data_IF_269961350157
#
_entry.id   IF_269961350157
#
_cell.length_a   1.000
_cell.length_b   1.000
_cell.length_c   1.000
_cell.angle_alpha   90.00
_cell.angle_beta   90.00
_cell.angle_gamma   90.00
#
_symmetry.space_group_name_H-M   'P 1'
#
loop_
_entity.id
_entity.type
_entity.pdbx_description
1 polymer ?
#
# COMPACT_ATOMS: atom_id res chain seq x y z
N UNK A 1 78.86 -17.70 7.25
CA UNK A 1 80.79 -18.74 7.26
C UNK A 1 80.58 -17.79 5.80
N UNK A 2 82.16 -16.88 6.12
CA UNK A 2 82.74 -15.79 5.54
C UNK A 2 83.19 -16.31 3.99
N UNK A 3 83.48 -15.65 2.97
CA UNK A 3 84.89 -15.15 2.71
C UNK A 3 85.71 -15.86 2.78
N UNK A 4 86.46 -16.56 2.26
CA UNK A 4 87.98 -16.82 2.47
C UNK A 4 87.76 -18.18 2.12
N UNK A 5 88.88 -18.67 1.38
CA UNK A 5 89.05 -20.13 0.87
C UNK A 5 88.74 -20.84 -0.17
N UNK A 6 89.14 -20.68 -1.68
CA UNK A 6 89.94 -20.76 -2.47
C UNK A 6 90.71 -20.11 -3.67
N UNK A 7 91.68 -19.12 -2.90
CA UNK A 7 93.04 -19.06 -3.27
C UNK A 7 93.95 -19.91 -2.83
N UNK A 8 94.70 -21.22 -3.48
CA UNK A 8 95.85 -21.79 -3.32
C UNK A 8 95.89 -22.96 -4.23
N UNK A 9 96.27 -22.47 -5.26
CA UNK A 9 97.29 -23.57 -5.72
C UNK A 9 97.92 -23.03 -7.54
N UNK A 10 99.45 -22.24 -7.02
CA UNK A 10 100.01 -21.53 -8.09
C UNK A 10 101.46 -22.49 -7.89
N UNK A 11 100.87 -23.32 -9.05
CA UNK A 11 102.93 -23.64 -9.12
C UNK A 11 103.52 -22.72 -10.74
N UNK A 12 104.81 -22.33 -10.03
CA UNK A 12 106.33 -22.23 -10.60
C UNK A 12 105.69 -22.27 -12.58
N UNK A 13 106.23 -20.94 -12.80
CA UNK A 13 107.22 -20.87 -13.90
C UNK A 13 107.53 -22.03 -14.64
N UNK A 14 107.19 -21.82 -15.69
CA UNK A 14 107.84 -22.79 -17.46
C UNK A 14 108.29 -21.28 -18.25
N UNK A 15 109.57 -21.73 -18.75
CA UNK A 15 110.51 -20.37 -18.99
C UNK A 15 109.66 -20.54 -20.59
N UNK A 16 109.85 -19.48 -21.50
CA UNK A 16 109.38 -19.41 -22.33
C UNK A 16 110.07 -20.43 -23.87
N UNK A 17 109.39 -21.47 -24.51
CA UNK A 17 109.99 -21.52 -25.23
C UNK A 17 109.93 -21.45 -26.80
N UNK A 18 110.97 -20.64 -27.51
CA UNK A 18 111.19 -19.98 -28.70
C UNK A 18 109.86 -20.77 -29.69
N UNK A 19 109.21 -20.05 -30.27
CA UNK A 19 108.61 -20.81 -31.59
C UNK A 19 109.01 -20.16 -32.67
N UNK A 20 109.97 -20.30 -33.51
CA UNK A 20 110.32 -19.96 -34.52
C UNK A 20 109.48 -18.71 -35.49
N UNK A 21 109.69 -18.20 -36.42
CA UNK A 21 109.47 -17.06 -36.96
C UNK A 21 108.67 -18.26 -38.70
N UNK A 22 108.10 -18.35 -38.70
CA UNK A 22 106.68 -18.71 -39.90
C UNK A 22 106.45 -17.77 -40.91
N UNK A 23 107.35 -17.04 -41.15
CA UNK A 23 106.36 -16.17 -42.49
C UNK A 23 105.93 -16.64 -43.69
N UNK A 24 104.67 -17.70 -43.29
CA UNK A 24 103.63 -18.09 -44.24
C UNK A 24 102.37 -17.43 -44.19
N UNK A 25 102.18 -16.77 -45.07
CA UNK A 25 101.00 -15.88 -45.25
C UNK A 25 99.88 -17.02 -45.44
N UNK A 26 98.97 -17.14 -44.83
CA UNK A 26 97.53 -17.79 -44.50
C UNK A 26 97.02 -17.93 -46.26
N UNK A 27 96.56 -19.02 -46.55
CA UNK A 27 95.94 -18.74 -47.95
C UNK A 27 94.50 -17.94 -47.94
N UNK A 28 94.55 -17.45 -48.98
CA UNK A 28 93.44 -16.28 -49.16
C UNK A 28 91.76 -16.64 -48.83
N UNK A 29 91.52 -18.09 -49.24
CA UNK A 29 90.60 -18.67 -48.67
C UNK A 29 89.28 -18.48 -47.59
N UNK A 30 90.78 -18.34 -46.87
CA UNK A 30 90.15 -17.92 -45.34
C UNK A 30 89.97 -16.39 -44.81
N UNK A 31 90.50 -15.34 -45.75
CA UNK A 31 90.31 -14.21 -45.51
C UNK A 31 89.13 -13.56 -45.81
N UNK A 32 88.27 -14.68 -46.83
CA UNK A 32 86.57 -13.59 -47.47
C UNK A 32 86.00 -14.50 -46.16
N UNK A 33 86.48 -15.18 -45.23
CA UNK A 33 85.15 -15.09 -44.35
C UNK A 33 85.50 -14.20 -43.13
N UNK A 34 86.51 -13.62 -42.95
CA UNK A 34 86.60 -12.56 -42.05
C UNK A 34 85.86 -11.08 -41.94
N UNK A 35 86.32 -11.25 -43.59
CA UNK A 35 85.07 -9.72 -43.62
C UNK A 35 84.02 -9.92 -44.18
N UNK A 36 83.17 -10.69 -43.80
CA UNK A 36 81.46 -11.24 -43.55
C UNK A 36 81.60 -10.32 -42.65
N UNK A 37 81.19 -9.17 -42.18
CA UNK A 37 80.37 -8.65 -40.94
C UNK A 37 79.26 -9.09 -41.42
N UNK A 38 77.97 -10.22 -41.06
CA UNK A 38 77.28 -10.34 -40.99
C UNK A 38 76.34 -9.69 -39.64
N UNK A 39 75.77 -8.81 -39.72
CA UNK A 39 75.07 -8.03 -38.48
C UNK A 39 74.62 -9.41 -38.12
N UNK A 40 74.85 -10.50 -37.95
CA UNK A 40 74.14 -11.16 -36.92
C UNK A 40 73.19 -10.88 -35.95
N UNK A 41 71.99 -10.44 -36.14
CA UNK A 41 71.07 -9.95 -34.83
C UNK A 41 70.27 -11.18 -34.22
N UNK A 42 71.30 -11.74 -33.38
CA UNK A 42 71.08 -12.30 -32.08
C UNK A 42 70.57 -11.21 -31.57
N UNK A 43 69.66 -10.75 -31.36
CA UNK A 43 68.99 -10.56 -30.20
C UNK A 43 68.75 -11.59 -29.12
N UNK A 44 68.92 -11.60 -28.44
CA UNK A 44 69.42 -12.56 -27.27
C UNK A 44 68.11 -13.12 -26.67
N UNK A 45 68.04 -14.50 -26.79
CA UNK A 45 66.75 -15.17 -26.27
C UNK A 45 66.22 -14.46 -25.29
N UNK A 46 66.91 -14.04 -24.12
CA UNK A 46 66.52 -13.48 -22.89
C UNK A 46 65.84 -11.94 -23.49
N UNK A 47 66.61 -11.24 -24.47
CA UNK A 47 66.21 -9.81 -24.22
C UNK A 47 64.31 -10.14 -25.45
N UNK A 48 64.57 -10.91 -26.38
CA UNK A 48 62.57 -11.11 -26.76
C UNK A 48 61.71 -11.59 -26.13
N UNK A 49 62.12 -12.50 -25.06
CA UNK A 49 61.30 -13.04 -23.58
C UNK A 49 61.08 -11.54 -22.80
N UNK A 50 62.27 -10.65 -22.35
CA UNK A 50 61.89 -9.51 -21.90
C UNK A 50 60.94 -8.73 -22.57
N UNK A 51 61.56 -8.58 -23.51
CA UNK A 51 60.35 -7.93 -24.71
C UNK A 51 59.04 -8.29 -24.99
N UNK A 52 58.82 -9.35 -24.96
CA UNK A 52 57.50 -9.71 -24.99
C UNK A 52 56.53 -9.90 -23.77
N UNK A 53 57.47 -10.03 -22.23
CA UNK A 53 57.03 -10.09 -21.20
C UNK A 53 56.65 -7.96 -20.78
N UNK A 54 57.42 -7.70 -21.36
CA UNK A 54 57.43 -5.94 -21.74
C UNK A 54 55.58 -5.47 -21.73
N UNK A 55 55.42 -6.09 -23.41
CA UNK A 55 54.01 -5.70 -23.86
C UNK A 55 52.98 -6.77 -23.09
N UNK A 56 53.14 -8.36 -22.53
CA UNK A 56 52.18 -9.07 -21.85
C UNK A 56 51.92 -7.77 -20.48
N UNK A 57 52.91 -7.23 -19.94
CA UNK A 57 52.85 -6.03 -18.54
C UNK A 57 52.22 -4.96 -19.62
N UNK A 58 52.28 -4.01 -20.34
CA UNK A 58 51.49 -2.95 -20.84
C UNK A 58 50.12 -3.37 -21.15
N UNK A 59 50.14 -4.41 -21.87
CA UNK A 59 48.58 -5.16 -22.17
C UNK A 59 47.39 -5.27 -20.71
N UNK A 60 48.26 -5.70 -20.06
CA UNK A 60 47.39 -5.89 -18.68
C UNK A 60 47.09 -5.07 -17.77
N UNK A 61 48.54 -3.86 -17.85
CA UNK A 61 48.16 -2.86 -17.37
C UNK A 61 46.49 -1.90 -17.75
N UNK A 62 46.86 -1.71 -19.28
CA UNK A 62 45.74 -0.70 -19.94
C UNK A 62 44.43 -2.10 -19.80
N UNK A 63 44.13 -3.42 -19.68
CA UNK A 63 43.09 -3.76 -19.37
C UNK A 63 42.87 -3.61 -17.79
N UNK A 64 43.73 -2.90 -17.09
CA UNK A 64 43.38 -3.21 -15.25
C UNK A 64 43.25 -1.49 -15.15
N UNK A 65 43.35 -0.45 -16.00
CA UNK A 65 42.94 1.03 -16.24
C UNK A 65 41.17 0.46 -16.93
N UNK A 66 41.28 -0.07 -18.40
CA UNK A 66 39.75 -0.39 -18.30
C UNK A 66 38.92 -0.46 -17.25
N UNK A 67 39.51 -1.73 -16.67
CA UNK A 67 38.60 -2.83 -15.55
C UNK A 67 38.17 -1.31 -14.38
N UNK A 68 39.26 -0.59 -13.96
CA UNK A 68 38.80 0.74 -13.02
C UNK A 68 37.92 1.81 -13.51
N UNK A 69 38.26 2.21 -15.02
CA UNK A 69 37.13 2.92 -15.36
C UNK A 69 35.69 2.78 -15.46
N UNK A 70 35.73 1.29 -15.71
CA UNK A 70 34.17 0.49 -16.09
C UNK A 70 33.60 0.78 -14.50
N UNK A 71 34.19 0.12 -13.35
CA UNK A 71 33.88 0.38 -11.90
C UNK A 71 33.46 1.73 -11.35
N UNK A 72 34.58 2.25 -12.13
CA UNK A 72 34.49 3.97 -11.93
C UNK A 72 33.05 4.35 -11.95
N UNK A 73 32.60 3.91 -13.19
CA UNK A 73 31.12 3.98 -14.07
C UNK A 73 30.40 3.41 -13.40
N UNK A 74 30.43 2.31 -13.63
CA UNK A 74 28.88 1.58 -12.65
C UNK A 74 28.68 2.12 -11.34
N UNK A 75 29.83 2.40 -10.86
CA UNK A 75 29.89 2.79 -9.29
C UNK A 75 29.07 4.42 -9.52
N UNK A 76 29.18 5.57 -10.50
CA UNK A 76 28.52 6.02 -10.64
C UNK A 76 26.92 6.46 -10.75
N UNK A 77 26.54 5.31 -11.47
CA UNK A 77 25.13 4.74 -12.07
C UNK A 77 24.25 3.92 -10.84
N UNK A 78 25.39 3.23 -9.78
CA UNK A 78 24.97 2.92 -8.72
C UNK A 78 24.41 4.12 -7.81
N UNK A 79 25.10 4.89 -7.76
CA UNK A 79 25.16 6.55 -6.73
C UNK A 79 23.81 7.09 -7.48
N UNK A 80 23.94 7.28 -8.60
CA UNK A 80 22.27 7.64 -9.28
C UNK A 80 21.20 7.35 -8.86
N UNK A 81 21.54 5.52 -9.12
CA UNK A 81 20.26 4.30 -8.86
C UNK A 81 19.41 4.45 -7.26
N UNK A 82 20.31 4.29 -6.42
CA UNK A 82 19.97 4.25 -5.07
C UNK A 82 19.11 5.57 -4.49
N UNK A 83 19.20 6.87 -5.04
CA UNK A 83 18.27 7.96 -4.47
C UNK A 83 16.83 7.66 -5.18
N UNK A 84 17.00 7.31 -6.51
CA UNK A 84 15.45 7.01 -7.28
C UNK A 84 14.91 5.76 -7.09
N UNK A 85 15.69 4.90 -6.43
CA UNK A 85 14.82 3.77 -5.71
C UNK A 85 14.73 4.08 -4.25
N UNK A 86 15.19 4.91 -3.32
CA UNK A 86 14.33 5.60 -2.07
C UNK A 86 13.76 6.55 -2.35
N UNK A 87 13.11 7.37 -3.38
CA UNK A 87 12.60 8.39 -3.80
C UNK A 87 10.93 7.64 -4.09
N UNK A 88 11.21 6.76 -4.95
CA UNK A 88 10.39 5.64 -5.59
C UNK A 88 9.68 5.10 -4.59
N UNK A 89 10.41 4.27 -3.60
CA UNK A 89 9.55 3.41 -2.41
C UNK A 89 8.84 4.53 -1.72
N UNK A 90 9.35 5.74 -1.29
CA UNK A 90 8.42 6.62 -0.78
C UNK A 90 6.86 7.17 -1.07
N UNK A 91 7.10 7.27 -2.57
CA UNK A 91 6.32 7.91 -3.27
C UNK A 91 5.06 6.93 -3.69
N UNK A 92 5.44 5.60 -3.82
CA UNK A 92 4.81 4.17 -3.31
C UNK A 92 3.83 3.95 -1.87
N UNK A 93 4.52 4.83 -0.76
CA UNK A 93 4.17 4.47 0.54
C UNK A 93 2.80 5.02 0.67
N UNK A 94 2.83 6.87 0.53
CA UNK A 94 1.71 7.35 0.27
C UNK A 94 0.50 6.93 -0.20
N UNK A 95 0.31 5.96 -1.63
CA UNK A 95 -0.84 5.62 -1.77
C UNK A 95 -0.77 4.30 -1.37
N UNK A 96 -0.37 3.72 -0.80
CA UNK A 96 -0.42 2.57 0.08
C UNK A 96 -1.07 2.65 1.36
N UNK A 97 -1.36 3.80 1.96
CA UNK A 97 -1.31 4.72 2.82
C UNK A 97 -2.98 4.81 2.66
N UNK A 98 -2.85 5.68 1.21
CA UNK A 98 -4.65 6.03 1.13
C UNK A 98 -5.65 4.98 0.71
N UNK A 99 -4.91 3.76 0.27
CA UNK A 99 -5.51 2.33 -0.21
C UNK A 99 -6.30 1.55 1.05
N UNK A 100 -5.14 1.71 1.93
CA UNK A 100 -5.69 1.40 3.27
C UNK A 100 -6.64 1.97 4.13
N UNK A 101 -6.66 3.02 4.37
CA UNK A 101 -7.72 4.20 4.57
C UNK A 101 -9.25 3.96 3.73
N UNK A 102 -8.70 3.69 2.07
CA UNK A 102 -10.04 3.69 1.97
C UNK A 102 -10.71 1.97 1.79
N UNK A 103 -9.85 1.10 2.16
CA UNK A 103 -10.40 -0.37 2.46
C UNK A 103 -11.12 -0.23 3.96
N UNK A 104 -10.67 0.55 4.66
CA UNK A 104 -11.47 0.71 5.67
C UNK A 104 -12.65 1.22 6.40
N UNK A 105 -12.56 2.08 5.35
CA UNK A 105 -13.23 3.26 4.68
C UNK A 105 -14.93 2.41 3.99
N UNK A 106 -14.35 1.18 3.27
CA UNK A 106 -15.26 0.77 2.61
C UNK A 106 -15.73 -0.62 3.70
N UNK A 107 -14.96 -1.12 4.50
CA UNK A 107 -15.39 -2.21 5.56
C UNK A 107 -16.47 -1.74 6.36
N UNK A 108 -16.41 -0.39 7.01
CA UNK A 108 -17.51 0.47 7.67
C UNK A 108 -18.38 0.73 6.67
N UNK A 109 -18.58 0.73 5.78
CA UNK A 109 -19.47 1.69 5.34
C UNK A 109 -20.51 -0.21 4.64
N UNK A 110 -19.82 -0.86 4.53
CA UNK A 110 -20.24 -2.20 4.62
C UNK A 110 -21.26 -2.96 5.62
N UNK A 111 -20.37 -2.57 6.62
CA UNK A 111 -20.87 -3.00 7.86
C UNK A 111 -22.30 -2.17 8.51
N UNK A 112 -22.39 -0.58 7.95
CA UNK A 112 -23.38 0.09 8.20
C UNK A 112 -24.45 -0.14 7.20
N UNK A 113 -24.33 -0.40 5.89
CA UNK A 113 -25.22 -1.07 4.94
C UNK A 113 -25.93 -2.49 5.69
N UNK A 114 -25.46 -3.23 5.98
CA UNK A 114 -26.12 -4.61 6.57
C UNK A 114 -26.89 -4.74 7.62
N UNK A 115 -26.25 -3.91 8.66
CA UNK A 115 -26.98 -3.14 9.92
C UNK A 115 -28.29 -2.22 9.14
N UNK A 116 -28.23 -1.43 8.32
CA UNK A 116 -29.66 -0.69 7.73
C UNK A 116 -30.58 -1.94 7.18
N UNK A 117 -30.02 -2.76 6.21
CA UNK A 117 -30.78 -3.57 5.60
C UNK A 117 -31.43 -4.36 6.79
N UNK A 118 -30.74 -4.96 8.38
CA UNK A 118 -31.57 -6.18 9.01
C UNK A 118 -32.68 -4.47 9.61
N UNK A 119 -32.71 -3.57 9.73
CA UNK A 119 -33.70 -2.67 10.17
C UNK A 119 -34.41 -2.51 9.23
N UNK A 120 -34.57 -2.78 7.99
CA UNK A 120 -35.14 -2.89 7.41
C UNK A 120 -36.20 -4.03 7.07
N UNK A 121 -35.24 -5.02 7.39
CA UNK A 121 -36.62 -6.08 7.21
C UNK A 121 -37.01 -6.62 8.59
N UNK A 122 -36.17 -6.09 9.49
CA UNK A 122 -36.88 -5.56 10.95
C UNK A 122 -38.52 -5.23 10.72
N UNK A 123 -38.25 -3.89 10.44
CA UNK A 123 -39.24 -2.91 9.64
C UNK A 123 -40.75 -3.93 8.93
N UNK A 124 -40.12 -3.78 7.70
CA UNK A 124 -41.04 -4.90 6.63
C UNK A 124 -41.96 -5.99 7.82
N UNK A 125 -41.22 -6.84 8.66
CA UNK A 125 -41.93 -7.31 9.40
C UNK A 125 -42.81 -7.19 10.60
N UNK A 126 -42.52 -6.07 11.25
CA UNK A 126 -43.34 -5.30 12.04
C UNK A 126 -44.92 -4.83 11.14
N UNK A 127 -44.21 -4.22 10.05
CA UNK A 127 -45.53 -3.51 9.39
C UNK A 127 -46.26 -5.05 8.57
N UNK A 128 -45.77 -6.51 8.32
CA UNK A 128 -46.75 -7.54 7.91
C UNK A 128 -47.27 -8.16 9.42
N UNK A 129 -47.37 -7.75 10.70
CA UNK A 129 -47.57 -8.32 12.19
C UNK A 129 -48.47 -7.29 12.14
N UNK A 130 -48.43 -5.94 11.62
CA UNK A 130 -49.38 -5.07 12.01
C UNK A 130 -51.03 -5.40 10.98
N UNK A 131 -50.60 -5.60 9.74
CA UNK A 131 -51.60 -5.99 8.68
C UNK A 131 -52.35 -7.04 9.01
N UNK A 132 -51.62 -8.54 9.40
CA UNK A 132 -52.10 -9.40 10.17
C UNK A 132 -52.94 -9.43 10.95
N UNK A 133 -52.99 -8.69 11.99
CA UNK A 133 -53.38 -8.58 13.32
C UNK A 133 -54.59 -7.21 12.98
N UNK A 134 -54.26 -6.29 11.86
CA UNK A 134 -55.41 -5.09 11.62
C UNK A 134 -56.57 -6.41 10.77
N UNK A 135 -56.07 -7.11 9.69
CA UNK A 135 -57.15 -7.95 9.05
C UNK A 135 -57.93 -9.04 9.94
N UNK A 136 -57.39 -9.42 10.89
CA UNK A 136 -57.99 -9.69 12.35
C UNK A 136 -58.60 -9.46 12.88
N UNK A 137 -58.77 -8.24 13.18
CA UNK A 137 -59.67 -6.99 14.03
C UNK A 137 -60.43 -6.78 12.82
N UNK A 138 -60.53 -6.81 12.09
CA UNK A 138 -61.42 -6.40 10.68
C UNK A 138 -62.60 -7.59 10.41
N UNK A 139 -61.76 -9.00 10.55
CA UNK A 139 -62.55 -10.04 10.89
C UNK A 139 -63.46 -10.27 11.70
N UNK A 140 -63.18 -10.16 12.89
CA UNK A 140 -63.74 -9.90 14.40
C UNK A 140 -64.70 -9.00 14.43
N UNK A 141 -64.98 -7.87 14.09
CA UNK A 141 -65.46 -6.92 13.59
C UNK A 141 -66.65 -7.39 12.33
N UNK A 142 -66.36 -7.60 11.52
CA UNK A 142 -67.57 -8.68 10.55
C UNK A 142 -68.25 -9.48 11.38
N UNK A 143 -67.89 -10.59 12.09
CA UNK A 143 -68.63 -10.93 12.96
C UNK A 143 -69.35 -10.49 13.86
N UNK A 144 -68.88 -9.90 14.37
CA UNK A 144 -69.25 -8.95 15.58
C UNK A 144 -70.84 -8.33 15.03
N UNK A 145 -70.61 -8.33 13.92
CA UNK A 145 -71.48 -7.26 13.29
C UNK A 145 -72.91 -8.25 12.15
N UNK A 146 -72.47 -9.53 12.19
CA UNK A 146 -73.30 -11.09 12.02
C UNK A 146 -73.86 -11.09 13.27
N UNK A 147 -73.66 -11.06 14.22
CA UNK A 147 -74.13 -11.21 15.66
C UNK A 147 -74.83 -10.02 16.10
N UNK A 148 -75.98 -9.84 15.70
CA UNK A 148 -77.13 -8.78 16.51
C UNK A 148 -77.49 -9.64 17.77
N UNK A 149 -78.10 -9.29 18.84
CA UNK A 149 -78.49 -10.60 19.79
C UNK A 149 -80.07 -10.55 19.27
N UNK A 150 -80.43 -11.59 19.26
CA UNK A 150 -81.85 -11.81 19.21
C UNK A 150 -81.65 -11.65 21.42
N UNK A 151 -82.76 -11.22 21.40
CA UNK A 151 -82.97 -10.99 22.97
C UNK A 151 -82.54 -9.67 23.51
N UNK A 152 -82.99 -8.85 23.96
CA UNK A 152 -83.46 -8.12 25.32
C UNK A 152 -84.69 -6.98 25.19
N UNK A 153 -86.17 -6.87 24.80
CA UNK A 153 -86.86 -5.93 25.38
C UNK A 153 -87.12 -6.22 26.81
N UNK A 154 -86.28 -4.71 27.54
CA UNK A 154 -86.83 -4.79 28.75
C UNK A 154 -85.86 -3.11 29.70
N UNK A 155 -86.79 -2.85 29.40
CA UNK A 155 -86.75 -1.44 30.12
C UNK A 155 -85.97 -1.76 31.85
N UNK A 156 -84.59 -1.04 32.20
CA UNK A 156 -83.90 -0.43 32.94
C UNK A 156 -82.94 0.64 33.11
N UNK A 157 -83.35 1.41 33.70
CA UNK A 157 -82.10 2.44 34.12
C UNK A 157 -80.89 2.36 34.28
N UNK A 158 -80.31 3.15 33.23
CA UNK A 158 -78.40 2.74 33.58
C UNK A 158 -78.13 4.22 33.91
N UNK A 159 -77.58 4.97 35.19
CA UNK A 159 -77.28 6.11 35.27
C UNK A 159 -76.19 6.81 34.18
N UNK A 160 -76.89 8.09 34.29
CA UNK A 160 -76.72 9.25 33.27
C UNK A 160 -74.81 9.49 34.12
N UNK A 161 -73.96 9.06 34.12
CA UNK A 161 -72.80 9.89 33.97
C UNK A 161 -72.47 10.99 32.89
N UNK A 162 -72.40 11.77 33.57
CA UNK A 162 -72.40 12.84 32.57
C UNK A 162 -71.02 12.54 31.60
N UNK A 163 -70.20 12.10 30.85
CA UNK A 163 -69.47 12.21 29.92
C UNK A 163 -69.80 13.64 29.50
N UNK A 164 -68.87 14.25 30.08
CA UNK A 164 -68.11 15.70 29.58
C UNK A 164 -67.43 15.42 28.69
N UNK A 165 -68.67 15.46 27.12
CA UNK A 165 -68.05 15.78 25.98
C UNK A 165 -67.03 17.15 25.82
N UNK A 166 -65.82 17.23 26.53
CA UNK A 166 -65.02 18.64 26.16
C UNK A 166 -64.89 18.47 24.88
N UNK A 167 -65.48 19.74 24.31
CA UNK A 167 -64.91 19.82 22.89
C UNK A 167 -63.52 19.90 22.99
N UNK A 168 -63.24 18.12 21.91
CA UNK A 168 -61.47 18.71 21.48
C UNK A 168 -61.43 18.96 20.81
N UNK A 169 -60.29 20.10 21.12
CA UNK A 169 -59.94 21.31 20.11
C UNK A 169 -58.56 20.18 19.03
N UNK A 170 -59.07 20.84 18.05
CA UNK A 170 -57.97 19.90 16.84
C UNK A 170 -56.99 19.69 17.80
N UNK A 171 -56.27 21.09 17.99
CA UNK A 171 -55.47 21.33 18.90
C UNK A 171 -54.63 19.67 20.02
N UNK A 172 -55.96 19.67 21.06
CA UNK A 172 -56.06 18.55 21.51
C UNK A 172 -55.24 16.79 21.20
N UNK A 173 -55.44 16.94 19.87
CA UNK A 173 -55.21 14.94 18.90
C UNK A 173 -53.79 15.59 19.30
N UNK A 174 -53.36 16.78 18.60
CA UNK A 174 -51.74 17.07 18.87
C UNK A 174 -51.20 16.98 20.00
N UNK A 175 -51.54 17.71 20.77
CA UNK A 175 -50.96 17.32 22.26
C UNK A 175 -50.68 15.78 22.49
N UNK A 176 -51.93 14.93 22.17
CA UNK A 176 -51.76 13.92 22.18
C UNK A 176 -50.75 13.11 21.48
N UNK A 177 -50.82 12.98 20.20
CA UNK A 177 -49.53 12.41 19.47
C UNK A 177 -48.17 13.15 20.32
N UNK A 178 -48.32 14.23 20.48
CA UNK A 178 -46.60 15.17 21.02
C UNK A 178 -46.48 14.25 22.10
N UNK A 179 -47.37 13.89 23.20
CA UNK A 179 -46.95 12.76 24.38
C UNK A 179 -46.60 11.52 24.18
N UNK A 180 -47.27 11.30 22.97
CA UNK A 180 -46.94 9.65 23.24
C UNK A 180 -45.55 9.60 22.26
N UNK A 181 -44.98 10.54 21.79
CA UNK A 181 -43.83 10.74 20.88
C UNK A 181 -42.66 11.01 22.13
N UNK A 182 -43.07 12.14 22.92
CA UNK A 182 -42.32 11.99 24.03
C UNK A 182 -42.23 10.66 25.06
N UNK A 183 -42.58 9.99 25.01
CA UNK A 183 -42.52 8.52 26.14
C UNK A 183 -41.83 8.18 25.61
N UNK A 184 -41.50 7.71 24.23
CA UNK A 184 -40.64 7.22 23.51
C UNK A 184 -39.36 7.70 22.90
N UNK A 185 -39.13 8.79 23.24
CA UNK A 185 -38.16 9.87 23.37
C UNK A 185 -36.96 9.85 24.76
N UNK A 186 -36.85 8.55 25.08
CA UNK A 186 -35.90 8.74 26.36
C UNK A 186 -34.42 9.24 26.29
N UNK A 187 -34.04 9.06 24.84
CA UNK A 187 -32.47 8.62 24.98
C UNK A 187 -32.20 9.46 23.44
N UNK A 188 -33.42 9.72 22.73
CA UNK A 188 -33.32 10.52 21.41
C UNK A 188 -34.08 11.90 21.39
N UNK A 189 -32.84 13.04 21.25
CA UNK A 189 -32.69 14.08 21.25
C UNK A 189 -34.21 15.13 19.94
N UNK A 190 -34.13 14.05 18.73
CA UNK A 190 -34.73 14.52 17.92
C UNK A 190 -35.90 14.13 18.03
N UNK A 191 -36.68 12.95 18.63
CA UNK A 191 -37.93 12.33 18.99
C UNK A 191 -38.52 13.91 20.01
N UNK A 192 -37.65 13.80 20.82
CA UNK A 192 -37.84 15.31 21.86
C UNK A 192 -38.07 16.55 20.87
N UNK A 193 -37.42 16.63 20.52
CA UNK A 193 -37.49 17.85 19.12
C UNK A 193 -38.36 17.97 18.81
N UNK A 194 -39.36 17.09 17.97
CA UNK A 194 -40.51 17.16 17.25
C UNK A 194 -41.61 17.29 18.28
N UNK A 195 -41.74 16.19 19.37
CA UNK A 195 -42.72 16.48 20.46
C UNK A 195 -42.76 17.51 20.54
N UNK A 196 -41.61 18.33 21.35
CA UNK A 196 -41.86 19.85 21.52
C UNK A 196 -42.53 20.69 20.41
N UNK A 197 -42.02 20.32 19.09
CA UNK A 197 -42.91 21.41 17.76
C UNK A 197 -43.91 20.83 17.78
N UNK A 198 -44.55 19.33 18.11
CA UNK A 198 -46.10 19.07 17.56
C UNK A 198 -46.69 20.11 18.83
N UNK A 199 -46.18 20.14 20.12
CA UNK A 199 -47.09 20.93 21.22
C UNK A 199 -47.29 21.92 20.85
N UNK A 200 -46.47 22.88 19.93
CA UNK A 200 -46.32 24.48 20.24
C UNK A 200 -47.40 24.37 18.64
N UNK A 201 -47.45 23.70 17.95
CA UNK A 201 -48.29 23.57 16.63
C UNK A 201 -49.87 23.61 17.60
N UNK A 202 -49.90 22.54 17.90
CA UNK A 202 -51.09 22.38 18.68
C UNK A 202 -51.66 23.69 19.67
N UNK A 203 -50.80 24.51 19.96
CA UNK A 203 -50.83 25.99 20.54
C UNK A 203 -51.79 26.98 18.95
N UNK A 204 -51.13 26.36 18.31
CA UNK A 204 -50.83 27.87 17.05
C UNK A 204 -52.48 27.57 16.36
N UNK A 205 -52.99 25.98 16.27
CA UNK A 205 -53.87 25.62 16.14
C UNK A 205 -55.19 25.84 16.23
N UNK A 206 -55.02 26.01 17.82
CA UNK A 206 -55.96 26.48 18.54
C UNK A 206 -56.59 27.71 18.23
N UNK A 207 -55.52 28.89 18.23
CA UNK A 207 -55.39 29.79 17.72
C UNK A 207 -56.14 30.43 16.29
N UNK A 208 -56.51 29.51 14.92
CA UNK A 208 -56.76 29.56 14.12
C UNK A 208 -58.31 29.89 14.52
N UNK A 209 -58.69 30.89 13.90
CA UNK A 209 -60.50 30.82 14.08
C UNK A 209 -60.78 29.94 13.15
N UNK A 210 -61.91 28.75 13.72
CA UNK A 210 -62.40 27.57 13.39
C UNK A 210 -63.43 28.30 12.62
N UNK A 211 -63.33 28.45 11.56
CA UNK A 211 -64.73 29.13 10.74
C UNK A 211 -66.26 28.39 11.10
N UNK A 212 -67.21 29.29 11.24
CA UNK A 212 -68.25 28.39 11.42
C UNK A 212 -68.68 27.53 10.49
N UNK A 213 -68.34 26.21 10.38
CA UNK A 213 -69.01 24.88 9.57
C UNK A 213 -70.34 25.02 10.03
N UNK A 214 -71.18 25.51 11.09
CA UNK A 214 -72.74 25.38 11.01
C UNK A 214 -73.21 26.46 10.36
N UNK A 215 -73.49 26.39 9.04
CA UNK A 215 -74.61 26.71 8.16
C UNK A 215 -74.71 26.05 7.04
#
# INVERSE_FOLDING_TARGET
MTMSDLYDFIPASVPPSELPPSDDPLPVAWQATADNTVDRQYASAADKTASEEADKLQTTKGALHALHTHLSASQRVLSELDPIVRDLILDLRAPANELAVARDGLAHLQRRNASLIKQCQMWKRRTEEAKTKAEQFEAKLAELKTTKPEDTVAAGTASHIPVVFTRRSPGDTIRYFSSEIMKHATDNLELAGLAIALRMTAAEIDNIPQGDHAR
#
